data_IF_985442188855
#
_entry.id   IF_985442188855
#
_cell.length_a   1.000
_cell.length_b   1.000
_cell.length_c   1.000
_cell.angle_alpha   90.00
_cell.angle_beta   90.00
_cell.angle_gamma   90.00
#
_symmetry.space_group_name_H-M   'P 1'
#
loop_
_entity.id
_entity.type
_entity.pdbx_description
1 polymer ?
#
# COMPACT_ATOMS: atom_id res chain seq x y z
N UNK A 1 -13.33 15.86 -5.74
CA UNK A 1 -12.52 15.03 -5.71
C UNK A 1 -11.97 14.62 -3.88
N UNK A 2 -12.90 13.63 -3.05
CA UNK A 2 -11.97 13.33 -2.17
C UNK A 2 -10.91 12.59 -2.20
N UNK A 3 -9.53 13.37 -1.93
CA UNK A 3 -8.68 12.53 -1.42
C UNK A 3 -8.50 11.48 -0.88
N UNK A 4 -8.06 10.37 -1.05
CA UNK A 4 -8.19 9.41 -0.85
C UNK A 4 -7.35 9.43 0.30
N UNK A 5 -7.38 8.57 1.78
CA UNK A 5 -6.67 8.52 2.18
C UNK A 5 -4.99 7.57 2.29
N UNK A 6 -3.96 7.44 2.67
CA UNK A 6 -2.77 7.03 2.34
C UNK A 6 -1.45 6.66 3.32
N UNK A 7 -1.88 5.15 3.25
CA UNK A 7 -1.39 4.96 4.79
C UNK A 7 0.16 4.48 4.11
N UNK A 8 1.47 5.10 4.82
CA UNK A 8 2.77 4.67 4.71
C UNK A 8 3.64 3.64 5.27
N UNK A 9 4.56 2.87 4.99
CA UNK A 9 4.81 2.31 6.22
C UNK A 9 5.55 0.54 5.42
N UNK A 10 5.88 0.15 6.79
CA UNK A 10 6.61 -1.66 6.56
C UNK A 10 5.48 -2.55 6.08
N UNK A 11 5.63 -2.83 5.07
CA UNK A 11 4.41 -3.77 4.38
C UNK A 11 4.37 -5.19 5.01
N UNK A 12 3.97 -5.03 6.49
CA UNK A 12 4.07 -6.39 7.20
C UNK A 12 2.22 -6.27 7.00
N UNK A 13 1.90 -7.40 7.23
CA UNK A 13 0.39 -8.05 6.96
C UNK A 13 -0.14 -8.07 8.74
N UNK A 14 -1.35 -7.27 8.83
CA UNK A 14 -1.89 -6.97 10.00
C UNK A 14 -3.44 -7.79 9.71
N UNK A 15 -4.25 -8.76 10.16
CA UNK A 15 -5.16 -9.71 10.57
C UNK A 15 -6.19 -9.66 11.87
N UNK A 16 -7.33 -8.04 11.23
CA UNK A 16 -8.08 -7.57 11.59
C UNK A 16 -8.88 -8.68 12.73
N UNK A 17 -9.22 -9.30 12.08
CA UNK A 17 -10.25 -10.75 12.47
C UNK A 17 -9.32 -11.30 13.56
N UNK A 18 -8.10 -11.63 13.65
CA UNK A 18 -7.40 -12.18 14.58
C UNK A 18 -6.78 -11.38 15.56
N UNK A 19 -7.63 -9.92 15.66
CA UNK A 19 -7.09 -8.84 16.53
C UNK A 19 -6.06 -7.60 16.40
N UNK A 20 -5.54 -7.39 15.18
CA UNK A 20 -4.57 -6.65 14.69
C UNK A 20 -5.20 -5.39 14.61
N UNK A 21 -4.33 -4.12 14.50
CA UNK A 21 -5.37 -3.06 14.06
C UNK A 21 -6.33 -3.06 12.66
N UNK A 22 -7.09 -2.50 12.61
CA UNK A 22 -7.73 -2.20 11.34
C UNK A 22 -7.26 -1.27 10.43
N UNK A 23 -7.28 -1.39 9.34
CA UNK A 23 -7.02 -0.49 8.35
C UNK A 23 -7.56 0.79 8.30
N UNK A 24 -7.66 2.18 8.08
CA UNK A 24 -7.96 3.33 7.98
C UNK A 24 -9.16 3.24 7.13
N UNK A 25 -10.66 3.21 7.40
CA UNK A 25 -11.80 3.32 6.42
C UNK A 25 -11.62 4.47 5.13
N UNK A 26 -11.53 3.78 3.94
CA UNK A 26 -11.22 4.24 2.72
C UNK A 26 -9.68 4.94 2.33
N UNK A 27 -8.82 3.97 3.18
CA UNK A 27 -7.28 4.48 3.20
C UNK A 27 -7.13 3.18 1.61
N UNK A 28 -6.19 3.52 0.81
CA UNK A 28 -5.54 2.81 -0.65
C UNK A 28 -4.24 1.90 0.34
N UNK A 29 -4.21 0.80 0.62
CA UNK A 29 -3.52 -0.38 1.51
C UNK A 29 -3.15 -1.16 0.90
N UNK A 30 -1.97 -2.57 0.50
CA UNK A 30 -2.01 -3.47 0.73
C UNK A 30 -2.81 -4.37 1.00
N UNK A 31 -3.47 -5.34 -0.16
CA UNK A 31 -4.56 -6.20 0.61
C UNK A 31 -4.15 -7.83 0.69
N UNK A 32 -4.70 -8.33 0.85
CA UNK A 32 -4.29 -10.18 1.34
C UNK A 32 -5.57 -10.23 0.42
N UNK A 33 -6.23 -10.81 -0.83
CA UNK A 33 -7.57 -11.49 -0.63
C UNK A 33 -7.44 -12.75 -0.01
N UNK A 34 -8.36 -13.23 -0.03
CA UNK A 34 -8.76 -15.09 0.48
C UNK A 34 -8.38 -15.58 -0.13
N UNK A 35 -8.11 -15.69 -1.50
CA UNK A 35 -7.04 -16.64 -2.80
C UNK A 35 -5.93 -16.67 -2.05
N UNK A 36 -5.50 -15.93 -1.57
CA UNK A 36 -3.60 -15.72 -1.35
C UNK A 36 -2.85 -14.66 -2.08
N UNK A 37 -3.77 -13.69 -2.87
CA UNK A 37 -3.22 -12.61 -4.03
C UNK A 37 -2.94 -11.41 -2.96
N UNK A 38 -1.83 -10.51 -3.80
CA UNK A 38 -1.62 -9.05 -2.62
C UNK A 38 -1.94 -8.48 -4.13
N UNK A 39 -2.64 -7.42 -3.76
CA UNK A 39 -3.65 -6.14 -4.57
C UNK A 39 -3.40 -5.01 -3.92
N UNK A 40 -3.59 -3.88 -4.44
CA UNK A 40 -3.44 -2.31 -3.79
C UNK A 40 -4.86 -2.19 -4.16
N UNK A 41 -5.43 -1.76 -3.04
CA UNK A 41 -6.98 -1.38 -2.70
C UNK A 41 -7.13 -0.46 -1.47
N UNK A 42 -9.15 -0.32 -1.17
CA UNK A 42 -9.34 0.07 0.06
C UNK A 42 -9.46 -1.18 0.60
N UNK A 43 -9.68 -1.11 2.01
CA UNK A 43 -9.94 -1.80 2.81
C UNK A 43 -11.63 -2.64 2.78
N UNK A 44 -12.00 -3.36 2.67
CA UNK A 44 -13.17 -4.27 2.67
C UNK A 44 -13.34 -5.85 3.15
N UNK A 45 -14.69 -5.85 3.40
CA UNK A 45 -15.16 -7.67 4.24
C UNK A 45 -14.38 -8.19 3.24
N UNK A 46 -14.04 -8.80 2.13
CA UNK A 46 -13.91 -9.65 1.81
C UNK A 46 -12.24 -10.04 1.90
N UNK A 47 -11.36 -8.97 2.62
CA UNK A 47 -9.76 -9.39 2.81
C UNK A 47 -9.64 -9.94 4.22
N UNK A 48 -8.63 -10.55 3.56
CA UNK A 48 -7.96 -11.23 4.97
C UNK A 48 -6.78 -10.65 6.01
N UNK A 49 -6.07 -9.82 5.06
CA UNK A 49 -5.08 -8.89 6.09
C UNK A 49 -4.91 -7.87 5.32
N UNK A 50 -4.47 -6.72 5.90
CA UNK A 50 -3.82 -5.42 4.99
C UNK A 50 -2.68 -4.85 5.74
N UNK A 51 -1.76 -4.60 4.82
CA UNK A 51 -0.37 -3.95 4.80
C UNK A 51 -0.45 -2.10 4.51
N UNK A 52 0.28 -1.64 5.44
CA UNK A 52 0.54 0.05 4.55
C UNK A 52 1.34 -0.06 3.24
N UNK A 53 0.43 0.88 2.72
CA UNK A 53 1.64 0.79 0.93
C UNK A 53 3.60 1.20 1.64
N UNK A 54 4.52 0.40 1.15
CA UNK A 54 5.85 0.68 1.07
C UNK A 54 5.83 2.37 0.27
N UNK A 55 6.68 2.91 1.93
CA UNK A 55 7.36 4.05 1.47
C UNK A 55 7.86 4.95 -0.17
N UNK A 56 7.75 5.66 -0.15
CA UNK A 56 8.16 6.15 -1.60
C UNK A 56 9.79 6.71 -1.03
N UNK A 57 10.74 6.54 -2.03
CA UNK A 57 12.13 7.38 -1.96
C UNK A 57 12.12 8.20 -3.06
N UNK A 58 11.55 9.42 -2.74
CA UNK A 58 11.70 10.36 -3.70
C UNK A 58 13.11 11.01 -4.50
N UNK A 59 14.11 10.83 -3.14
CA UNK A 59 15.53 10.73 -4.29
C UNK A 59 16.22 9.59 -5.05
N UNK A 60 15.65 8.52 -4.91
CA UNK A 60 16.08 7.48 -6.03
C UNK A 60 15.00 7.59 -7.03
N UNK A 61 13.70 8.03 -6.70
CA UNK A 61 12.94 8.41 -8.14
C UNK A 61 13.65 9.61 -8.78
N UNK A 62 13.65 10.52 -8.41
CA UNK A 62 15.28 11.79 -8.93
C UNK A 62 16.07 11.22 -9.69
N UNK A 63 16.85 10.45 -8.62
CA UNK A 63 18.31 9.60 -9.60
C UNK A 63 17.76 8.86 -10.93
N UNK A 64 16.52 8.05 -10.88
CA UNK A 64 16.39 7.38 -11.71
C UNK A 64 15.87 8.27 -13.16
N UNK A 65 14.73 9.38 -12.54
CA UNK A 65 14.78 10.38 -13.98
C UNK A 65 15.52 11.00 -14.38
N UNK A 66 16.61 11.29 -13.88
CA UNK A 66 17.79 11.91 -14.67
C UNK A 66 19.08 10.76 -15.06
N UNK A 67 18.67 9.67 -14.55
CA UNK A 67 19.50 8.39 -15.53
C UNK A 67 18.58 8.38 -16.66
N UNK A 68 17.43 8.21 -16.62
CA UNK A 68 16.64 7.72 -17.95
C UNK A 68 16.24 9.21 -19.16
N UNK A 69 16.89 10.67 -18.90
CA UNK A 69 17.23 11.85 -19.44
C UNK A 69 18.37 11.95 -19.87
N UNK A 70 19.72 10.95 -19.21
CA UNK A 70 21.11 11.18 -20.13
C UNK A 70 21.21 10.00 -21.36
N UNK A 71 20.23 8.82 -21.27
CA UNK A 71 19.94 8.02 -22.72
C UNK A 71 19.51 8.26 -23.70
N UNK A 72 18.80 9.82 -23.50
CA UNK A 72 17.76 9.77 -24.71
C UNK A 72 18.98 11.12 -25.49
#
# INVERSE_FOLDING_TARGET
MSETPYIAGDAVYRYPEAGDEPAMPGAKVLILTQGGVCVIGTWGEDAVAWAPLPKRNPTKEEQIRALKKSTH
#
